data_IF_628375657333
#
_entry.id   IF_628375657333
#
_cell.length_a   1.000
_cell.length_b   1.000
_cell.length_c   1.000
_cell.angle_alpha   90.00
_cell.angle_beta   90.00
_cell.angle_gamma   90.00
#
_symmetry.space_group_name_H-M   'P 1'
#
loop_
_entity.id
_entity.type
_entity.pdbx_description
1 polymer ?
#
# COMPACT_ATOMS: atom_id res chain seq x y z
N UNK A 1 20.61 0.05 16.62
CA UNK A 1 21.55 -1.21 16.83
C UNK A 1 20.37 -1.97 17.45
N UNK A 2 20.40 -3.21 17.12
CA UNK A 2 19.44 -4.35 17.23
C UNK A 2 20.17 -4.91 18.39
N UNK A 3 19.36 -5.12 19.77
CA UNK A 3 20.52 -6.40 20.91
C UNK A 3 19.94 -7.90 20.60
N UNK A 4 20.56 -8.53 20.25
CA UNK A 4 20.38 -9.77 20.39
C UNK A 4 20.19 -10.82 21.62
N UNK A 5 19.77 -10.36 22.54
CA UNK A 5 20.23 -10.58 24.07
C UNK A 5 19.20 -11.61 24.22
N UNK A 6 18.88 -12.65 23.08
CA UNK A 6 17.62 -14.09 23.35
C UNK A 6 16.33 -13.63 23.54
N UNK A 7 15.64 -12.90 24.13
CA UNK A 7 14.77 -12.32 25.19
C UNK A 7 13.06 -13.16 23.91
N UNK A 8 13.65 -13.42 23.17
CA UNK A 8 12.38 -14.11 22.07
C UNK A 8 11.51 -13.30 21.40
N UNK A 9 10.16 -14.04 21.23
CA UNK A 9 9.55 -12.96 20.82
C UNK A 9 7.88 -13.64 21.34
N UNK A 10 7.10 -12.09 21.83
CA UNK A 10 6.17 -12.86 22.24
C UNK A 10 4.61 -13.47 21.61
N UNK A 11 4.05 -14.49 22.05
CA UNK A 11 2.67 -15.21 21.15
C UNK A 11 1.96 -14.83 22.41
N UNK A 12 0.75 -14.77 21.31
CA UNK A 12 -0.50 -14.47 22.25
C UNK A 12 -1.27 -15.38 21.13
N UNK A 13 -2.09 -16.77 21.53
CA UNK A 13 -2.84 -17.43 21.35
C UNK A 13 -4.29 -16.32 21.59
N UNK A 14 -5.21 -16.59 20.49
CA UNK A 14 -6.87 -15.73 20.66
C UNK A 14 -7.75 -16.55 20.55
N UNK A 15 -8.91 -16.71 20.92
CA UNK A 15 -10.49 -17.54 20.27
C UNK A 15 -11.59 -16.44 20.21
N UNK A 16 -11.81 -17.00 19.07
CA UNK A 16 -13.17 -16.15 18.59
C UNK A 16 -13.87 -17.07 18.39
N UNK A 17 -15.47 -17.49 19.41
CA UNK A 17 -16.63 -17.78 19.17
C UNK A 17 -17.54 -17.21 17.28
N UNK A 18 -16.76 -17.05 16.55
CA UNK A 18 -16.71 -16.32 15.68
C UNK A 18 -16.78 -16.97 14.35
N UNK A 19 -17.73 -17.77 12.90
CA UNK A 19 -16.60 -18.41 12.16
C UNK A 19 -16.29 -17.49 10.69
N UNK A 20 -15.17 -17.82 10.68
CA UNK A 20 -14.53 -16.89 9.29
C UNK A 20 -15.55 -16.67 8.16
N UNK A 21 -16.18 -17.42 7.87
CA UNK A 21 -17.85 -17.01 6.95
C UNK A 21 -18.79 -15.87 7.24
N UNK A 22 -19.05 -15.62 8.63
CA UNK A 22 -19.85 -14.50 9.18
C UNK A 22 -18.79 -12.94 9.76
N UNK A 23 -17.57 -13.46 8.86
CA UNK A 23 -17.27 -11.60 9.11
C UNK A 23 -17.77 -10.88 7.56
N UNK A 24 -18.42 -11.58 6.67
CA UNK A 24 -18.78 -10.87 5.00
C UNK A 24 -17.99 -11.28 4.09
N UNK A 25 -18.20 -11.33 2.80
CA UNK A 25 -17.50 -11.47 1.78
C UNK A 25 -18.10 -10.46 0.78
N UNK A 26 -17.02 -9.52 0.24
CA UNK A 26 -15.12 -9.86 0.15
C UNK A 26 -14.60 -9.21 1.62
N UNK A 27 -13.99 -10.40 1.97
CA UNK A 27 -13.06 -10.09 3.15
C UNK A 27 -11.80 -8.47 2.78
N UNK A 28 -12.50 -7.08 2.82
CA UNK A 28 -11.68 -6.07 2.33
C UNK A 28 -11.39 -5.34 3.45
N UNK A 29 -10.18 -4.94 4.12
CA UNK A 29 -10.27 -3.51 5.05
C UNK A 29 -11.29 -2.03 4.25
N UNK A 30 -11.39 -1.06 5.18
CA UNK A 30 -11.54 -1.25 6.68
C UNK A 30 -12.26 -2.26 7.52
N UNK A 31 -12.14 -3.10 8.54
CA UNK A 31 -12.80 -4.18 9.07
C UNK A 31 -12.99 -3.83 10.86
N UNK A 32 -14.60 -4.13 10.41
CA UNK A 32 -15.72 -3.72 11.51
C UNK A 32 -15.08 -4.03 12.79
N UNK A 33 -14.82 -5.35 13.15
CA UNK A 33 -13.75 -5.98 14.19
C UNK A 33 -12.37 -5.25 14.91
N UNK A 34 -12.40 -4.71 13.97
CA UNK A 34 -10.53 -4.17 13.80
C UNK A 34 -9.84 -4.03 15.16
N UNK A 35 -10.63 -3.33 15.82
CA UNK A 35 -10.49 -3.29 17.42
C UNK A 35 -9.83 -3.85 18.18
N UNK A 36 -11.36 -5.04 18.01
CA UNK A 36 -10.99 -6.14 18.67
C UNK A 36 -10.14 -7.35 18.32
N UNK A 37 -9.48 -7.27 16.91
CA UNK A 37 -8.18 -8.17 16.16
C UNK A 37 -7.03 -7.14 16.86
N UNK A 38 -7.04 -5.75 16.70
CA UNK A 38 -5.70 -5.15 17.16
C UNK A 38 -5.40 -5.43 18.62
N UNK A 39 -6.23 -5.40 19.36
CA UNK A 39 -6.14 -5.38 21.03
C UNK A 39 -4.77 -5.34 21.83
N UNK A 40 -3.88 -4.17 21.72
CA UNK A 40 -2.63 -4.08 22.61
C UNK A 40 -2.78 -5.06 23.79
N UNK A 41 -1.90 -5.42 24.06
CA UNK A 41 -1.21 -6.35 25.60
C UNK A 41 -0.11 -5.05 26.54
N UNK A 42 -1.29 -5.35 27.78
CA UNK A 42 -0.73 -3.78 28.51
C UNK A 42 1.04 -4.38 28.81
N UNK A 43 1.90 -3.39 28.88
CA UNK A 43 3.06 -3.54 28.99
C UNK A 43 4.43 -4.22 28.05
N UNK A 44 3.70 -4.67 26.86
CA UNK A 44 4.37 -5.23 25.84
C UNK A 44 4.84 -4.20 24.79
N UNK A 45 4.64 -3.07 25.29
CA UNK A 45 5.14 -2.50 24.26
C UNK A 45 6.93 -1.57 23.93
N UNK A 46 7.70 -2.19 24.86
CA UNK A 46 8.80 -2.81 25.20
C UNK A 46 9.51 -3.83 23.95
N UNK A 47 8.42 -4.75 23.23
CA UNK A 47 8.27 -6.09 22.55
C UNK A 47 8.37 -5.48 21.16
N UNK A 48 9.65 -5.49 20.50
CA UNK A 48 9.07 -4.67 19.56
C UNK A 48 8.65 -5.98 18.22
N UNK A 49 8.50 -7.21 18.71
CA UNK A 49 7.73 -8.13 17.77
C UNK A 49 6.86 -9.10 18.34
N UNK A 50 6.19 -9.31 18.08
CA UNK A 50 4.92 -10.41 19.13
C UNK A 50 3.41 -10.79 17.76
N UNK A 51 3.31 -12.51 18.18
CA UNK A 51 2.13 -12.92 17.15
C UNK A 51 0.91 -12.86 17.68
N UNK A 52 -0.17 -12.81 17.01
CA UNK A 52 -1.38 -13.54 17.10
C UNK A 52 -2.20 -14.49 16.19
N UNK A 53 -2.05 -15.95 17.24
CA UNK A 53 -2.49 -16.74 16.13
C UNK A 53 -4.15 -16.89 16.77
N UNK A 54 -4.84 -16.09 15.59
CA UNK A 54 -6.30 -16.77 15.84
C UNK A 54 -6.51 -18.16 15.44
N UNK A 55 -7.67 -18.66 15.87
CA UNK A 55 -7.85 -20.53 15.39
C UNK A 55 -8.52 -20.50 13.61
N UNK A 56 -8.71 -19.43 13.41
CA UNK A 56 -9.08 -18.62 11.73
C UNK A 56 -8.54 -17.60 11.37
N UNK A 57 -7.51 -17.38 11.64
CA UNK A 57 -7.04 -15.89 11.15
C UNK A 57 -5.37 -15.29 11.93
N UNK A 58 -4.49 -15.99 11.15
CA UNK A 58 -2.88 -15.33 11.53
C UNK A 58 -2.82 -13.82 11.81
N UNK A 59 -2.82 -12.90 12.69
CA UNK A 59 -2.68 -11.71 12.59
C UNK A 59 -1.26 -10.90 13.15
N UNK A 60 -0.40 -10.23 12.42
CA UNK A 60 0.86 -9.92 11.89
C UNK A 60 0.50 -8.33 11.45
N UNK A 61 2.11 -7.45 11.14
CA UNK A 61 1.97 -6.32 10.87
C UNK A 61 3.36 -5.89 11.23
N UNK A 62 4.65 -4.86 11.09
CA UNK A 62 5.63 -5.13 10.61
C UNK A 62 6.68 -3.88 11.06
N UNK A 63 7.83 -4.59 12.02
CA UNK A 63 8.94 -3.44 12.74
C UNK A 63 9.72 -2.77 11.37
N UNK A 64 9.01 -2.04 10.39
CA UNK A 64 9.70 -0.94 9.41
C UNK A 64 11.16 -0.39 9.60
N UNK A 65 11.54 -0.60 10.76
CA UNK A 65 13.02 0.11 11.34
C UNK A 65 13.83 -1.12 10.72
N UNK A 66 13.93 -2.31 10.80
CA UNK A 66 14.36 -3.56 10.42
C UNK A 66 13.89 -4.22 9.44
N UNK A 67 12.77 -4.46 8.23
CA UNK A 67 12.58 -5.28 7.45
C UNK A 67 11.76 -4.12 6.81
N UNK A 68 11.46 -4.70 4.75
CA UNK A 68 10.59 -4.22 4.39
C UNK A 68 10.18 -4.76 3.79
N UNK A 69 9.00 -4.96 2.74
CA UNK A 69 7.94 -5.47 2.03
C UNK A 69 8.68 -7.04 1.63
N UNK A 70 9.81 -6.90 1.08
CA UNK A 70 10.25 -7.91 0.57
C UNK A 70 11.25 -8.94 1.35
N UNK A 71 12.08 -8.17 2.59
CA UNK A 71 12.37 -8.67 3.70
C UNK A 71 11.33 -9.35 4.54
N UNK A 72 10.09 -8.66 5.10
CA UNK A 72 9.10 -9.39 5.84
C UNK A 72 9.14 -10.82 5.04
N UNK A 73 8.73 -10.94 3.47
CA UNK A 73 8.50 -12.25 3.05
C UNK A 73 9.82 -13.31 2.93
N UNK A 74 10.74 -12.77 3.16
CA UNK A 74 11.92 -13.22 3.64
C UNK A 74 11.66 -13.83 4.82
N UNK A 75 11.65 -13.65 5.91
CA UNK A 75 11.17 -13.95 6.78
C UNK A 75 10.19 -14.84 7.55
N UNK A 76 8.41 -14.01 6.68
CA UNK A 76 7.63 -15.31 6.09
C UNK A 76 7.36 -16.69 5.81
N UNK A 77 8.84 -16.56 4.58
CA UNK A 77 9.08 -18.02 4.45
C UNK A 77 9.89 -18.62 5.33
N UNK A 78 10.79 -17.90 6.28
CA UNK A 78 11.98 -18.90 6.66
C UNK A 78 11.09 -18.98 8.13
N UNK A 79 10.28 -18.43 9.30
CA UNK A 79 10.54 -18.16 10.03
C UNK A 79 8.84 -18.17 10.59
N UNK A 80 7.88 -17.79 9.29
CA UNK A 80 6.47 -17.74 10.06
C UNK A 80 5.95 -16.44 11.28
N UNK A 81 6.37 -15.08 10.19
CA UNK A 81 5.43 -14.51 10.97
C UNK A 81 5.86 -12.91 11.59
N UNK A 82 5.55 -11.81 11.68
CA UNK A 82 6.42 -10.80 12.40
C UNK A 82 5.17 -9.38 12.38
N UNK A 83 6.13 -8.44 13.42
CA UNK A 83 5.09 -7.32 13.93
C UNK A 83 5.52 -5.92 14.29
N UNK A 84 4.52 -4.89 13.80
CA UNK A 84 4.27 -3.12 14.38
C UNK A 84 2.94 -2.81 13.27
N UNK A 85 2.54 -1.41 14.61
CA UNK A 85 2.14 -0.05 13.60
C UNK A 85 2.39 0.58 14.65
N UNK A 86 2.25 2.32 13.78
CA UNK A 86 2.16 3.41 14.39
C UNK A 86 0.84 3.63 15.34
N UNK A 87 1.03 5.19 15.38
CA UNK A 87 -0.20 6.06 16.11
C UNK A 87 -0.40 7.69 15.00
N UNK A 88 -1.73 7.79 15.00
CA UNK A 88 -2.54 9.56 15.21
C UNK A 88 -3.58 9.80 14.83
N UNK A 89 -4.23 10.73 15.62
CA UNK A 89 -5.71 11.02 15.22
C UNK A 89 -5.79 12.50 14.65
N UNK A 90 -7.04 12.12 13.27
CA UNK A 90 -7.42 13.45 12.48
C UNK A 90 -8.84 12.69 11.88
N UNK A 91 -9.55 13.53 11.27
CA UNK A 91 -10.99 13.02 10.66
C UNK A 91 -10.70 12.86 9.17
N UNK A 92 -9.62 11.61 8.98
CA UNK A 92 -9.08 11.31 7.80
C UNK A 92 -9.83 9.58 7.85
N UNK A 93 -10.47 9.22 7.24
CA UNK A 93 -11.20 7.81 6.95
C UNK A 93 -10.77 7.24 5.83
N UNK A 94 -10.09 5.75 6.12
CA UNK A 94 -9.62 4.72 5.24
C UNK A 94 -10.96 4.36 4.42
N UNK A 95 -10.60 4.07 2.82
CA UNK A 95 -11.41 3.87 2.06
C UNK A 95 -10.55 2.24 1.09
N UNK A 96 -11.22 0.95 1.31
CA UNK A 96 -11.15 0.62 0.33
C UNK A 96 -11.46 0.91 -0.87
N UNK A 97 -10.78 0.58 -2.47
CA UNK A 97 -10.95 0.82 -4.08
C UNK A 97 -10.79 -0.08 -4.51
N UNK A 98 -11.98 -1.55 -5.09
CA UNK A 98 -11.14 -2.66 -5.62
C UNK A 98 -11.54 -2.34 -7.42
N UNK A 99 -10.42 -2.35 -8.18
CA UNK A 99 -10.23 -2.48 -9.76
C UNK A 99 -10.35 -3.96 -10.14
N UNK A 100 -11.60 -4.39 -11.15
CA UNK A 100 -11.41 -5.30 -12.01
C UNK A 100 -10.60 -5.18 -13.50
N UNK A 101 -9.83 -6.32 -13.81
CA UNK A 101 -8.98 -6.37 -14.84
C UNK A 101 -9.80 -4.82 -15.59
N UNK A 102 -10.95 -5.28 -16.32
CA UNK A 102 -11.90 -4.53 -17.52
C UNK A 102 -12.18 -3.25 -17.02
N UNK A 103 -12.32 -2.82 -15.62
CA UNK A 103 -11.77 -0.86 -15.15
C UNK A 103 -10.52 -0.62 -15.49
N UNK A 104 -10.06 -1.31 -15.05
CA UNK A 104 -8.38 -1.23 -15.77
C UNK A 104 -7.76 -0.68 -16.91
N UNK A 105 -8.44 -1.29 -17.55
CA UNK A 105 -8.02 -1.26 -19.11
C UNK A 105 -9.49 -0.14 -19.60
N UNK A 106 -10.30 0.38 -19.09
CA UNK A 106 -11.04 1.36 -18.99
C UNK A 106 -10.11 2.58 -18.70
N UNK A 107 -9.20 2.51 -17.86
CA UNK A 107 -8.71 3.64 -17.77
C UNK A 107 -7.24 3.95 -18.07
N UNK A 108 -6.71 2.46 -18.73
CA UNK A 108 -6.02 2.49 -19.81
C UNK A 108 -6.49 3.75 -21.51
N UNK A 109 -7.54 3.17 -21.75
CA UNK A 109 -8.45 3.91 -22.85
C UNK A 109 -8.07 5.40 -22.94
N UNK A 110 -7.56 6.50 -22.00
CA UNK A 110 -7.68 7.46 -21.92
C UNK A 110 -6.21 8.05 -22.19
N UNK A 111 -5.36 6.97 -22.31
CA UNK A 111 -4.27 7.28 -22.87
C UNK A 111 -3.74 7.65 -24.28
N UNK A 112 -2.61 8.01 -25.02
CA UNK A 112 -2.37 7.72 -26.59
C UNK A 112 -1.73 6.54 -26.32
N UNK A 113 -1.69 5.80 -27.30
CA UNK A 113 -0.85 4.55 -27.41
C UNK A 113 0.35 4.36 -27.23
N UNK A 114 0.78 5.16 -27.72
CA UNK A 114 2.61 5.02 -27.30
C UNK A 114 2.70 5.12 -25.45
N UNK A 115 2.08 5.39 -24.68
CA UNK A 115 2.17 5.52 -23.25
C UNK A 115 1.15 3.98 -22.89
N UNK A 116 -0.04 3.84 -23.49
CA UNK A 116 -1.12 2.52 -23.25
C UNK A 116 -0.35 1.65 -23.25
N UNK A 117 0.91 1.51 -24.24
CA UNK A 117 0.88 0.06 -24.26
C UNK A 117 2.70 0.06 -23.78
N UNK A 118 3.30 1.70 -22.92
CA UNK A 118 4.68 1.03 -22.31
C UNK A 118 4.47 1.76 -20.78
N UNK A 119 3.07 2.03 -20.50
CA UNK A 119 3.44 2.26 -18.82
C UNK A 119 2.75 1.23 -17.85
N UNK A 120 3.35 0.66 -17.11
CA UNK A 120 2.95 -0.31 -15.99
C UNK A 120 1.79 -0.52 -15.31
N UNK A 121 0.99 -1.04 -14.92
CA UNK A 121 -0.32 -0.78 -14.53
C UNK A 121 -0.11 -0.33 -13.16
N UNK A 122 0.85 -0.09 -12.53
CA UNK A 122 1.45 0.49 -11.36
C UNK A 122 1.25 2.02 -11.58
N UNK A 123 2.15 2.89 -12.78
CA UNK A 123 2.08 3.58 -13.34
C UNK A 123 0.90 4.66 -13.48
N UNK A 124 0.32 3.32 -14.06
CA UNK A 124 -1.06 3.66 -14.74
C UNK A 124 -2.36 3.88 -13.68
N UNK A 125 -2.71 2.96 -12.52
CA UNK A 125 -3.51 3.09 -11.43
C UNK A 125 -2.92 4.65 -10.55
N UNK A 126 -1.96 4.64 -10.53
CA UNK A 126 -1.30 5.56 -9.47
C UNK A 126 -1.16 6.96 -9.64
N UNK A 127 -1.20 7.20 -11.26
CA UNK A 127 -1.70 8.44 -12.14
C UNK A 127 -3.05 8.89 -11.52
N UNK A 128 -3.94 8.04 -11.97
CA UNK A 128 -5.57 8.06 -11.68
C UNK A 128 -6.26 7.94 -10.28
N UNK A 129 -5.45 7.40 -9.41
CA UNK A 129 -5.85 7.44 -7.77
C UNK A 129 -5.28 9.26 -7.49
N UNK A 130 -3.26 9.54 -7.76
CA UNK A 130 -3.03 10.88 -7.68
C UNK A 130 -4.02 12.22 -7.99
N UNK A 131 -4.37 11.75 -9.66
CA UNK A 131 -5.38 13.21 -10.14
C UNK A 131 -6.85 13.09 -9.65
N UNK A 132 -7.44 12.19 -9.08
CA UNK A 132 -8.39 11.91 -8.71
C UNK A 132 -8.54 12.13 -7.59
N UNK A 133 -7.52 11.96 -6.76
CA UNK A 133 -7.66 12.87 -5.14
C UNK A 133 -6.90 14.41 -5.41
N UNK A 134 -6.38 15.28 -6.08
CA UNK A 134 -5.65 16.08 -5.78
C UNK A 134 -7.19 17.29 -6.30
N UNK A 135 -8.20 16.36 -7.13
CA UNK A 135 -9.29 17.04 -7.86
C UNK A 135 -10.30 16.99 -6.92
N UNK A 136 -10.28 15.86 -6.16
CA UNK A 136 -10.92 15.84 -4.59
C UNK A 136 -10.85 16.84 -3.71
N UNK A 137 -9.31 16.81 -3.36
CA UNK A 137 -8.87 17.45 -2.16
C UNK A 137 -9.10 19.28 -2.61
N UNK A 138 -9.52 19.46 -3.44
CA UNK A 138 -9.78 20.62 -4.02
C UNK A 138 -8.55 21.98 -3.41
N UNK A 139 -7.34 21.32 -3.12
CA UNK A 139 -6.43 22.55 -2.47
C UNK A 139 -6.08 23.31 -3.64
N UNK A 140 -5.67 24.95 -3.02
CA UNK A 140 -5.04 25.81 -3.64
C UNK A 140 -4.31 25.39 -5.49
N UNK A 141 -4.40 26.09 -6.18
CA UNK A 141 -3.94 25.53 -7.33
C UNK A 141 -2.42 25.60 -7.57
N UNK A 142 -1.76 26.69 -6.29
CA UNK A 142 -0.62 26.77 -6.47
C UNK A 142 0.32 25.55 -5.35
N UNK A 143 -0.40 24.82 -4.87
CA UNK A 143 0.12 24.10 -3.44
C UNK A 143 0.45 23.13 -4.42
N UNK A 144 1.82 22.14 -4.09
CA UNK A 144 2.72 21.46 -4.48
C UNK A 144 2.15 19.96 -3.76
N UNK A 145 1.34 19.24 -4.75
CA UNK A 145 1.37 18.29 -4.48
C UNK A 145 2.24 16.67 -5.23
N UNK A 146 2.14 16.07 -3.51
CA UNK A 146 3.31 14.82 -4.24
C UNK A 146 3.03 13.40 -3.87
N UNK A 147 3.20 12.63 -4.92
CA UNK A 147 3.77 11.30 -4.96
C UNK A 147 4.70 10.98 -4.69
N UNK A 148 4.83 9.88 -3.61
CA UNK A 148 6.02 9.21 -3.23
C UNK A 148 6.06 7.20 -3.30
N UNK A 149 6.87 7.11 -4.61
CA UNK A 149 6.48 5.70 -5.27
C UNK A 149 7.54 4.88 -3.82
N UNK A 150 7.16 3.79 -3.74
CA UNK A 150 8.08 3.40 -2.62
C UNK A 150 8.02 1.66 -3.18
N UNK A 151 9.74 1.55 -3.34
CA UNK A 151 9.76 0.08 -4.05
C UNK A 151 11.05 -0.39 -3.41
N UNK A 152 10.77 -2.01 -3.02
CA UNK A 152 12.02 -2.07 -2.64
C UNK A 152 13.46 -3.05 -3.90
N UNK A 153 14.53 -2.27 -3.75
CA UNK A 153 15.38 -2.85 -4.48
C UNK A 153 15.66 -4.36 -3.88
N UNK A 154 15.34 -4.86 -2.94
CA UNK A 154 15.36 -6.48 -2.94
C UNK A 154 14.59 -7.10 -4.35
N UNK A 155 13.77 -6.24 -4.88
CA UNK A 155 12.83 -6.89 -6.09
C UNK A 155 13.63 -6.35 -7.18
N UNK A 156 14.45 -4.95 -7.19
CA UNK A 156 15.06 -5.05 -8.38
C UNK A 156 17.34 -4.83 -8.01
N UNK A 157 17.05 -6.38 -8.16
CA UNK A 157 19.12 -6.48 -7.35
C UNK A 157 20.00 -5.80 -8.08
N UNK A 158 19.21 -5.60 -9.39
CA UNK A 158 20.42 -5.26 -10.34
C UNK A 158 21.49 -4.23 -9.39
N UNK A 159 22.64 -4.28 -9.55
CA UNK A 159 23.80 -3.10 -8.66
C UNK A 159 23.89 -3.05 -7.73
N UNK A 160 23.55 -3.69 -6.73
CA UNK A 160 23.12 -3.38 -5.07
C UNK A 160 23.75 -4.82 -4.33
N UNK A 161 23.76 -6.14 -4.51
CA UNK A 161 24.97 -6.51 -4.70
C UNK A 161 24.31 -7.37 -3.03
N UNK A 162 23.35 -7.48 -2.70
CA UNK A 162 22.72 -7.93 -1.22
C UNK A 162 23.16 -9.40 -1.16
N UNK A 163 23.91 -9.79 0.12
CA UNK A 163 23.45 -11.06 0.41
C UNK A 163 22.65 -11.98 0.58
N UNK A 164 22.68 -13.39 -0.13
CA UNK A 164 22.05 -13.90 0.08
C UNK A 164 20.89 -14.39 1.43
N UNK A 165 19.60 -14.04 1.57
CA UNK A 165 19.22 -14.25 2.58
C UNK A 165 18.94 -12.81 3.32
N UNK A 166 19.20 -11.62 2.82
CA UNK A 166 19.50 -10.15 3.43
C UNK A 166 17.97 -9.97 3.91
N UNK A 167 17.34 -9.94 4.92
CA UNK A 167 16.29 -9.64 4.89
C UNK A 167 15.79 -7.86 5.56
N UNK A 168 17.05 -6.79 5.43
CA UNK A 168 17.26 -5.99 6.13
C UNK A 168 15.97 -4.83 4.69
N UNK A 169 15.96 -3.54 5.39
CA UNK A 169 15.12 -2.70 4.61
C UNK A 169 16.06 -2.39 3.37
N UNK A 170 15.85 -2.43 2.16
CA UNK A 170 16.48 -1.69 0.65
C UNK A 170 15.64 -0.84 0.35
N UNK A 171 15.06 0.18 1.05
CA UNK A 171 13.82 1.10 0.13
C UNK A 171 14.55 2.08 -0.50
N UNK A 172 13.61 2.23 -1.97
CA UNK A 172 14.10 3.55 -2.55
C UNK A 172 12.57 4.18 -2.34
N UNK A 173 12.43 5.41 -2.54
CA UNK A 173 11.26 6.40 -2.37
C UNK A 173 11.04 7.60 -3.90
N UNK A 174 10.87 7.22 -4.70
CA UNK A 174 11.28 8.35 -5.61
C UNK A 174 10.10 9.29 -5.65
N UNK A 175 10.12 10.47 -5.73
CA UNK A 175 8.68 11.24 -5.34
C UNK A 175 8.85 12.25 -6.92
N UNK A 176 7.59 12.04 -7.39
CA UNK A 176 6.86 12.88 -8.19
C UNK A 176 6.36 14.28 -7.54
N UNK A 177 6.50 15.50 -8.04
CA UNK A 177 6.02 16.41 -7.15
C UNK A 177 4.77 16.72 -8.62
N UNK A 178 4.01 18.40 -8.40
CA UNK A 178 3.26 18.48 -9.47
C UNK A 178 2.06 20.18 -8.53
N UNK A 179 1.99 20.95 -9.33
CA UNK A 179 0.93 21.97 -8.95
C UNK A 179 0.18 21.10 -8.54
N UNK A 180 -0.83 21.81 -8.04
CA UNK A 180 -2.53 21.02 -8.23
C UNK A 180 -3.37 21.66 -9.34
N UNK A 181 -3.15 22.57 -9.28
CA UNK A 181 -3.61 23.10 -10.54
C UNK A 181 -3.23 22.85 -11.89
N UNK A 182 -1.74 22.55 -12.16
CA UNK A 182 -1.33 21.68 -13.24
C UNK A 182 -1.96 20.51 -13.61
N UNK A 183 -1.84 19.86 -12.56
CA UNK A 183 -1.86 18.19 -12.54
C UNK A 183 -3.87 17.63 -12.79
N UNK A 184 -4.57 19.11 -12.77
CA UNK A 184 -6.19 18.92 -12.52
C UNK A 184 -6.13 19.41 -13.89
N UNK A 185 -5.46 20.76 -14.56
CA UNK A 185 -5.95 21.15 -15.84
C UNK A 185 -5.26 20.39 -17.22
N UNK A 186 -4.28 19.44 -16.51
CA UNK A 186 -3.17 18.73 -18.11
C UNK A 186 -4.08 17.35 -18.40
N UNK A 187 -3.61 16.69 -19.33
CA UNK A 187 -4.58 15.29 -19.96
C UNK A 187 -3.99 14.44 -19.00
N UNK A 188 -4.55 13.36 -18.26
CA UNK A 188 -4.59 12.09 -17.79
C UNK A 188 -2.59 11.74 -18.44
N UNK A 189 -2.18 11.84 -19.41
CA UNK A 189 -1.03 10.96 -19.60
C UNK A 189 0.06 12.02 -19.62
N UNK A 190 0.15 13.26 -19.04
CA UNK A 190 1.19 13.88 -18.44
C UNK A 190 1.28 13.48 -16.55
N UNK A 191 0.31 12.81 -16.06
CA UNK A 191 0.15 12.37 -14.97
C UNK A 191 1.35 11.16 -14.27
N UNK A 192 0.83 9.89 -15.73
CA UNK A 192 1.58 8.83 -16.13
C UNK A 192 2.94 9.07 -16.35
N UNK A 193 3.06 9.91 -17.69
CA UNK A 193 4.39 10.43 -17.94
C UNK A 193 5.61 10.71 -17.05
N UNK A 194 5.05 11.55 -16.29
CA UNK A 194 5.60 11.91 -14.52
C UNK A 194 6.10 10.65 -13.85
N UNK A 195 5.12 9.96 -13.36
CA UNK A 195 5.40 8.45 -12.93
C UNK A 195 6.24 7.62 -13.40
N UNK A 196 5.87 7.30 -14.99
CA UNK A 196 6.68 6.61 -15.78
C UNK A 196 8.36 7.02 -15.37
N UNK A 197 8.97 8.34 -15.48
CA UNK A 197 9.51 8.91 -15.55
C UNK A 197 10.26 8.68 -13.85
N UNK A 198 9.80 9.11 -12.92
CA UNK A 198 10.24 8.42 -11.57
C UNK A 198 10.15 6.90 -11.52
N UNK A 199 9.50 6.24 -11.74
CA UNK A 199 9.42 4.76 -11.18
C UNK A 199 10.72 4.11 -11.95
N UNK A 200 10.93 4.60 -13.81
CA UNK A 200 12.03 4.42 -14.45
C UNK A 200 13.21 4.38 -13.65
N UNK A 201 13.36 5.34 -13.19
CA UNK A 201 14.75 5.82 -12.55
C UNK A 201 15.35 5.23 -11.65
N UNK A 202 14.32 4.02 -10.86
CA UNK A 202 14.22 3.30 -9.47
C UNK A 202 15.75 2.50 -9.17
N UNK A 203 17.11 2.50 -10.09
CA UNK A 203 18.03 1.85 -9.94
C UNK A 203 18.43 1.45 -8.92
N UNK A 204 19.46 0.28 -8.60
CA UNK A 204 19.96 0.01 -7.55
C UNK A 204 21.02 1.10 -7.35
N UNK A 205 21.90 2.50 -8.48
CA UNK A 205 22.77 3.36 -8.35
C UNK A 205 21.52 4.63 -8.01
N UNK A 206 20.54 4.90 -7.83
CA UNK A 206 19.37 5.62 -7.52
C UNK A 206 19.24 5.28 -5.62
N UNK A 207 19.25 3.71 -5.58
CA UNK A 207 19.42 3.61 -4.13
C UNK A 207 20.26 3.97 -3.21
N UNK A 208 21.66 3.97 -3.72
CA UNK A 208 22.98 4.15 -3.35
C UNK A 208 23.05 5.96 -2.94
N UNK A 209 22.96 6.28 -4.38
CA UNK A 209 22.65 7.95 -4.22
C UNK A 209 21.51 8.84 -3.16
N UNK A 210 20.17 7.95 -3.30
CA UNK A 210 19.51 8.35 -1.88
C UNK A 210 20.01 8.14 -0.78
N UNK A 211 21.00 6.69 -0.45
CA UNK A 211 21.17 6.62 0.80
C UNK A 211 22.59 7.96 1.44
N UNK A 212 23.09 7.80 0.48
CA UNK A 212 24.24 9.42 0.65
C UNK A 212 23.54 10.59 0.70
N UNK A 213 22.62 11.01 -0.03
CA UNK A 213 21.91 12.03 0.39
C UNK A 213 21.38 12.03 1.89
N UNK A 214 21.05 11.03 2.31
CA UNK A 214 19.97 10.91 3.80
C UNK A 214 20.98 10.80 4.29
N UNK A 215 22.23 10.21 4.44
CA UNK A 215 23.37 10.78 5.39
C UNK A 215 23.77 11.84 5.62
N UNK A 216 23.60 12.96 4.40
CA UNK A 216 23.91 14.41 4.25
C UNK A 216 23.10 15.19 4.73
N UNK A 217 21.79 14.91 4.49
CA UNK A 217 20.67 15.98 4.80
C UNK A 217 19.81 15.15 5.45
N UNK A 218 19.18 15.18 7.21
CA UNK A 218 17.91 15.25 7.29
C UNK A 218 16.58 15.28 6.14
N UNK A 219 16.03 14.25 6.43
CA UNK A 219 14.36 14.30 5.81
C UNK A 219 13.72 14.76 5.94
N UNK A 220 13.53 15.51 4.85
CA UNK A 220 11.76 16.49 4.58
C UNK A 220 10.69 16.12 3.78
N UNK A 221 9.94 15.46 4.44
CA UNK A 221 8.47 14.94 3.85
C UNK A 221 7.45 15.79 4.95
N UNK A 222 6.95 16.86 4.73
CA UNK A 222 5.93 18.19 5.10
C UNK A 222 5.49 19.03 3.54
N UNK A 223 5.16 18.07 2.69
CA UNK A 223 4.02 18.73 1.71
C UNK A 223 2.43 18.57 2.17
N UNK A 224 1.93 19.27 1.95
CA UNK A 224 -0.11 18.86 2.03
C UNK A 224 -0.03 17.78 0.93
N UNK A 225 -0.89 17.03 0.91
CA UNK A 225 -1.92 16.81 -0.08
C UNK A 225 -0.26 15.22 -0.30
N UNK A 226 0.70 14.95 0.34
CA UNK A 226 1.36 13.55 0.47
C UNK A 226 0.33 12.47 0.15
N UNK A 227 1.15 11.93 -0.83
CA UNK A 227 0.40 10.01 -1.38
C UNK A 227 1.85 9.23 -1.36
N UNK A 228 2.01 8.48 -0.38
CA UNK A 228 2.57 7.67 -0.25
C UNK A 228 2.12 6.34 -1.20
N UNK A 229 3.07 5.66 -1.96
CA UNK A 229 1.99 4.91 -2.27
C UNK A 229 3.41 3.51 -2.98
N UNK A 230 2.64 2.09 -2.31
CA UNK A 230 3.51 1.31 -2.07
C UNK A 230 2.96 0.07 -2.54
N UNK A 231 3.29 -0.81 -3.73
CA UNK A 231 2.65 -1.70 -4.76
C UNK A 231 3.25 -3.24 -3.23
N UNK A 232 2.73 -4.09 -3.29
CA UNK A 232 2.07 -5.45 -2.70
C UNK A 232 1.96 -6.33 -3.34
N UNK A 233 1.10 -6.51 -4.72
CA UNK A 233 0.79 -6.98 -6.11
C UNK A 233 1.69 -8.10 -6.23
N UNK A 234 3.34 -7.37 -6.35
CA UNK A 234 4.62 -8.66 -6.30
C UNK A 234 4.91 -9.37 -5.36
N UNK A 235 4.51 -9.38 -4.87
CA UNK A 235 5.01 -9.65 -3.06
C UNK A 235 4.20 -11.24 -2.80
N UNK A 236 3.37 -11.91 -3.76
CA UNK A 236 2.76 -13.11 -3.50
C UNK A 236 2.47 -13.53 -2.36
N UNK A 237 1.97 -12.58 -1.38
CA UNK A 237 1.54 -12.99 -0.33
C UNK A 237 0.17 -14.65 0.30
N UNK A 238 -0.54 -14.26 -1.42
CA UNK A 238 -1.36 -15.44 -1.92
C UNK A 238 -1.02 -16.91 -1.96
N UNK A 239 0.46 -16.52 -2.13
CA UNK A 239 1.33 -18.06 -2.16
C UNK A 239 1.99 -18.75 -0.77
N UNK A 240 1.27 -18.07 0.40
CA UNK A 240 2.41 -18.68 1.44
C UNK A 240 1.06 -19.71 2.66
N UNK A 241 1.64 -20.89 2.22
CA UNK A 241 1.01 -22.20 2.93
C UNK A 241 1.69 -22.19 3.70
N UNK A 242 1.09 -22.49 5.16
CA UNK A 242 2.25 -22.72 6.29
C UNK A 242 1.69 -24.61 6.93
N UNK A 243 1.20 -24.87 6.10
CA UNK A 243 1.01 -26.43 6.32
C UNK A 243 -0.34 -26.45 5.90
N UNK A 244 -1.44 -25.71 6.20
CA UNK A 244 -2.72 -26.05 6.07
C UNK A 244 -3.75 -25.29 4.88
N UNK A 245 -2.91 -24.98 4.11
CA UNK A 245 -3.21 -24.18 2.96
C UNK A 245 -3.21 -22.36 2.40
N UNK A 246 -3.64 -21.92 1.69
CA UNK A 246 -3.03 -20.47 1.06
C UNK A 246 -4.14 -19.73 2.32
N UNK A 247 -3.72 -18.34 2.45
CA UNK A 247 -4.82 -17.15 2.94
C UNK A 247 -6.22 -17.26 1.79
N UNK A 248 -7.20 -17.18 2.05
CA UNK A 248 -7.81 -16.45 1.75
C UNK A 248 -8.50 -14.59 1.23
N UNK A 249 -7.18 -14.10 3.12
CA UNK A 249 -7.13 -12.93 2.39
C UNK A 249 -6.24 -12.38 3.14
N UNK A 250 -4.95 -12.01 2.17
CA UNK A 250 -3.99 -10.67 2.93
C UNK A 250 -4.12 -9.42 2.46
N UNK A 251 -3.39 -8.51 3.35
CA UNK A 251 -3.61 -7.21 3.27
C UNK A 251 -2.97 -6.52 4.34
N UNK A 252 -3.37 -5.07 4.56
CA UNK A 252 -2.53 -4.29 5.64
C UNK A 252 -3.61 -4.01 6.24
N UNK A 253 -3.68 -4.30 7.68
CA UNK A 253 -4.83 -4.07 8.91
C UNK A 253 -5.37 -2.79 8.89
N UNK A 254 -3.73 -1.42 9.11
CA UNK A 254 -4.25 0.09 9.10
C UNK A 254 -3.53 0.82 8.02
N UNK A 255 -3.37 1.16 7.27
CA UNK A 255 -2.87 2.43 6.31
C UNK A 255 -2.60 3.69 7.60
N UNK A 256 -1.66 3.88 6.84
CA UNK A 256 -1.58 5.49 7.61
C UNK A 256 -2.38 6.56 7.06
N UNK A 257 -2.69 7.90 7.39
CA UNK A 257 -3.36 8.64 6.73
C UNK A 257 -3.05 9.25 5.44
N UNK A 258 -1.93 9.10 4.57
CA UNK A 258 -1.27 9.58 3.30
C UNK A 258 -0.53 7.99 2.84
N UNK A 259 -0.57 7.15 3.30
CA UNK A 259 0.05 5.82 2.94
C UNK A 259 -1.44 5.21 2.21
N UNK A 260 -1.28 4.66 1.06
CA UNK A 260 -1.69 3.72 -0.17
C UNK A 260 -1.02 2.33 -0.14
N UNK A 261 -1.57 1.10 -0.18
CA UNK A 261 -0.60 -0.11 -0.56
C UNK A 261 -2.19 -0.95 -1.50
N UNK A 262 -1.36 -1.52 -2.60
CA UNK A 262 -2.10 -1.84 -3.56
C UNK A 262 -1.89 -3.47 -3.37
N UNK A 263 -2.75 -4.20 -2.85
CA UNK A 263 -3.06 -5.71 -2.48
C UNK A 263 -3.59 -6.32 -3.49
N UNK A 264 -3.04 -7.38 -4.18
CA UNK A 264 -3.79 -8.40 -4.85
C UNK A 264 -4.54 -9.00 -3.81
N UNK A 265 -6.00 -9.28 -4.54
CA UNK A 265 -7.04 -9.93 -4.05
C UNK A 265 -7.87 -10.86 -5.06
N UNK A 266 -8.35 -12.14 -4.58
CA UNK A 266 -8.89 -13.11 -5.71
C UNK A 266 -10.17 -13.36 -5.19
N UNK A 267 -11.34 -13.01 -6.34
CA UNK A 267 -12.82 -13.07 -6.18
C UNK A 267 -13.49 -14.10 -6.97
N UNK A 268 -13.95 -15.18 -6.64
CA UNK A 268 -14.97 -15.83 -7.67
C UNK A 268 -13.80 -16.39 -8.93
N UNK A 269 -12.72 -16.21 -8.52
CA UNK A 269 -11.21 -16.96 -9.66
C UNK A 269 -10.93 -15.43 -10.75
N UNK A 270 -11.49 -14.58 -10.21
CA UNK A 270 -10.97 -13.22 -10.81
C UNK A 270 -10.06 -12.49 -10.11
N UNK A 271 -9.14 -12.41 -10.53
CA UNK A 271 -7.73 -11.47 -10.02
C UNK A 271 -7.92 -9.90 -10.11
N UNK A 272 -8.41 -9.46 -8.78
CA UNK A 272 -8.18 -7.96 -8.56
C UNK A 272 -7.22 -7.17 -8.23
N UNK A 273 -7.31 -6.05 -7.77
CA UNK A 273 -6.74 -5.10 -6.92
C UNK A 273 -6.83 -4.20 -6.34
N UNK A 274 -7.23 -4.28 -4.62
CA UNK A 274 -7.90 -3.50 -4.05
C UNK A 274 -6.77 -2.30 -3.39
N UNK A 275 -6.82 -1.42 -3.97
CA UNK A 275 -5.68 0.01 -3.31
C UNK A 275 -6.60 0.87 -1.97
N UNK A 276 -5.95 1.03 -0.71
CA UNK A 276 -6.77 1.21 -0.05
C UNK A 276 -5.99 2.83 0.20
N UNK A 277 -6.92 3.91 0.52
CA UNK A 277 -6.94 5.05 0.28
C UNK A 277 -7.78 6.06 1.49
N UNK A 278 -7.24 6.76 1.65
CA UNK A 278 -7.06 7.95 3.09
C UNK A 278 -7.29 9.25 2.53
N UNK A 279 -8.76 9.53 3.15
CA UNK A 279 -8.92 10.95 2.76
C UNK A 279 -10.10 11.89 3.97
N UNK A 280 -9.67 12.96 3.80
CA UNK A 280 -10.57 13.97 4.65
C UNK A 280 -12.48 13.45 4.16
N UNK A 281 -13.18 13.44 5.44
CA UNK A 281 -14.38 12.37 4.87
C UNK A 281 -15.29 13.19 4.15
N UNK A 282 -15.50 14.90 3.95
CA UNK A 282 -15.48 15.51 2.76
C UNK A 282 -15.10 15.64 1.39
N UNK A 283 -13.93 14.81 1.29
CA UNK A 283 -13.37 14.82 -0.31
C UNK A 283 -14.06 13.15 -0.75
N UNK A 284 -14.49 12.33 0.20
CA UNK A 284 -15.05 11.11 -0.71
C UNK A 284 -15.73 10.94 -1.81
N UNK A 285 -16.50 11.67 -1.76
CA UNK A 285 -17.97 11.43 -2.62
C UNK A 285 -17.34 11.85 -4.17
N UNK A 286 -16.75 13.21 -3.67
CA UNK A 286 -15.99 13.55 -4.90
C UNK A 286 -14.59 12.93 -5.54
N UNK A 287 -14.02 12.38 -4.51
CA UNK A 287 -13.06 11.01 -5.35
C UNK A 287 -14.01 10.33 -5.77
N UNK A 288 -15.06 9.75 -5.58
CA UNK A 288 -15.74 8.67 -6.31
C UNK A 288 -16.01 9.20 -7.69
N UNK A 289 -16.79 9.84 -7.55
CA UNK A 289 -17.22 11.03 -8.83
C UNK A 289 -15.83 11.40 -9.62
N UNK A 290 -14.84 12.02 -9.63
CA UNK A 290 -13.64 11.78 -10.57
C UNK A 290 -13.05 10.33 -10.94
N UNK A 291 -12.95 9.73 -10.06
CA UNK A 291 -12.36 8.05 -10.29
C UNK A 291 -13.59 7.56 -11.51
N UNK A 292 -14.76 7.65 -11.20
CA UNK A 292 -16.39 6.95 -12.18
C UNK A 292 -16.04 7.75 -13.46
N UNK A 293 -15.37 8.75 -13.75
CA UNK A 293 -14.90 9.46 -14.59
C UNK A 293 -13.87 8.70 -15.75
N UNK A 294 -13.44 8.46 -14.88
CA UNK A 294 -11.91 7.58 -15.65
C UNK A 294 -12.12 6.16 -15.69
N UNK A 295 -13.19 5.33 -15.80
CA UNK A 295 -13.72 3.55 -15.38
C UNK A 295 -15.41 3.90 -16.05
N UNK A 296 -15.12 3.97 -17.63
CA UNK A 296 -16.12 3.25 -18.49
C UNK A 296 -17.06 2.10 -18.10
N UNK A 297 -17.96 2.68 -17.25
CA UNK A 297 -18.63 1.20 -16.58
C UNK A 297 -19.83 0.90 -16.87
N UNK A 298 -20.13 0.92 -18.43
CA UNK A 298 -21.32 0.39 -18.96
C UNK A 298 -22.66 -0.67 -18.53
N UNK A 299 -21.56 -1.27 -17.50
CA UNK A 299 -22.45 -2.93 -16.44
C UNK A 299 -22.77 -2.29 -14.72
N UNK A 300 -22.81 -1.19 -14.42
CA UNK A 300 -23.11 -0.84 -13.21
C UNK A 300 -22.58 -1.92 -11.84
N UNK A 301 -21.30 -2.01 -12.38
CA UNK A 301 -20.94 -2.48 -11.17
C UNK A 301 -19.94 -1.59 -10.03
N UNK A 302 -20.75 -1.57 -8.76
CA UNK A 302 -20.11 -0.46 -8.29
C UNK A 302 -18.74 -1.03 -7.91
N UNK A 303 -18.09 0.36 -7.54
CA UNK A 303 -17.18 0.19 -7.25
C UNK A 303 -17.33 0.34 -5.40
N UNK A 304 -16.76 -0.80 -5.20
CA UNK A 304 -17.07 -1.61 -3.94
C UNK A 304 -15.77 -0.30 -2.61
N UNK A 305 -17.01 0.54 -2.38
CA UNK A 305 -16.60 1.15 -1.47
C UNK A 305 -16.85 0.41 0.30
N UNK A 306 -16.09 -0.13 1.13
CA UNK A 306 -15.76 -0.13 2.56
C UNK A 306 -15.10 0.86 3.25
N UNK A 307 -15.83 1.25 4.32
CA UNK A 307 -15.84 2.29 5.35
C UNK A 307 -15.94 2.11 6.30
N UNK A 308 -15.00 2.35 7.63
CA UNK A 308 -15.68 2.37 9.27
C UNK A 308 -16.31 3.79 8.90
N UNK A 309 -17.44 3.46 9.45
CA UNK A 309 -18.47 4.75 9.92
C UNK A 309 -18.20 5.82 11.34
#
# INVERSE_FOLDING_TARGET
MVDCNGQGMLFVEVSADVKLQQLGHPIVPPFPFLDEVLYNVPGSDAIGNSFRMWRFHCRCTLTHNVWDGCGVIQFLNAVAWHKLKQLYESDIVQCSFTFTPNQINSIRKHLPQHLATTCTQFDLLTACLWKCRTLALNLDPQEVVQVLCIFSGQARKQGLNLPRGYYGNVIASPSVVSEAGVLSKKPFAYAVELLKKATSMASGEYIRSVADLLVTKKRILKLKGNFMVSDTTTLKFEELDFGWGYPEFVGVAISFPFFSFYVKYKNNGEDLIVVQISLPRVAIDKFQQELKKMIDDNHGRQIWIQSML
#
